data_IF_483244521316
#
_entry.id   IF_483244521316
#
_cell.length_a   1.000
_cell.length_b   1.000
_cell.length_c   1.000
_cell.angle_alpha   90.00
_cell.angle_beta   90.00
_cell.angle_gamma   90.00
#
_symmetry.space_group_name_H-M   'P 1'
#
loop_
_entity.id
_entity.type
_entity.pdbx_description
1 polymer ?
#
# COMPACT_ATOMS: atom_id res chain seq x y z
N UNK A 1 -14.06 19.66 26.72
CA UNK A 1 -15.24 19.67 26.36
C UNK A 1 -14.85 18.98 25.15
N UNK A 2 -15.46 17.94 24.93
CA UNK A 2 -14.93 16.79 23.85
C UNK A 2 -16.61 17.73 22.43
N UNK A 3 -15.84 17.35 21.21
CA UNK A 3 -16.60 17.72 19.84
C UNK A 3 -17.49 16.89 19.91
N UNK A 4 -18.02 15.57 20.31
CA UNK A 4 -18.68 14.51 20.34
C UNK A 4 -20.03 15.52 21.18
N UNK A 5 -19.74 16.18 22.62
CA UNK A 5 -20.51 16.71 23.30
C UNK A 5 -21.67 18.05 22.27
N UNK A 6 -20.44 18.79 21.47
CA UNK A 6 -21.23 19.78 20.60
C UNK A 6 -21.68 19.34 19.90
N UNK A 7 -21.32 18.31 19.07
CA UNK A 7 -22.22 17.68 17.47
C UNK A 7 -23.35 16.90 17.99
N UNK A 8 -23.30 16.13 19.50
CA UNK A 8 -24.52 16.11 20.06
C UNK A 8 -25.69 17.08 20.42
N UNK A 9 -25.44 18.08 20.94
CA UNK A 9 -26.19 19.14 21.28
C UNK A 9 -26.23 19.85 20.59
N UNK A 10 -26.15 19.95 19.32
CA UNK A 10 -26.34 20.78 18.11
C UNK A 10 -27.50 19.76 17.54
N UNK A 11 -27.12 18.53 17.22
CA UNK A 11 -28.04 17.57 16.56
C UNK A 11 -29.54 17.36 17.52
N UNK A 12 -29.47 17.15 18.31
CA UNK A 12 -30.91 17.36 19.66
C UNK A 12 -31.66 18.46 19.28
N UNK A 13 -30.95 19.40 18.79
CA UNK A 13 -31.44 20.61 18.74
C UNK A 13 -32.05 21.12 17.58
N UNK A 14 -31.69 20.40 15.99
CA UNK A 14 -32.50 20.70 15.21
C UNK A 14 -32.31 19.43 14.21
N UNK A 15 -32.18 17.86 14.35
CA UNK A 15 -32.59 17.13 13.71
C UNK A 15 -31.96 16.93 12.40
N UNK A 16 -32.01 15.79 12.05
CA UNK A 16 -30.73 15.13 10.80
C UNK A 16 -30.28 16.26 10.17
N UNK A 17 -31.13 17.31 9.49
CA UNK A 17 -30.40 18.29 8.65
C UNK A 17 -29.52 18.67 9.10
N UNK A 18 -28.96 18.84 10.06
CA UNK A 18 -28.15 19.81 10.52
C UNK A 18 -26.41 18.82 10.18
N UNK A 19 -26.72 17.60 10.17
CA UNK A 19 -25.70 16.39 10.60
C UNK A 19 -25.39 16.12 9.05
N UNK A 20 -26.37 16.12 8.12
CA UNK A 20 -26.73 15.66 6.46
C UNK A 20 -25.63 17.42 6.07
N UNK A 21 -26.07 18.63 6.66
CA UNK A 21 -25.72 19.78 6.31
C UNK A 21 -24.05 19.80 5.87
N UNK A 22 -23.64 19.54 7.63
CA UNK A 22 -21.99 19.13 8.31
C UNK A 22 -21.53 18.28 7.27
N UNK A 23 -22.00 17.06 6.80
CA UNK A 23 -21.41 16.15 5.89
C UNK A 23 -21.05 16.56 4.48
N UNK A 24 -22.15 17.59 4.11
CA UNK A 24 -22.02 17.93 2.69
C UNK A 24 -20.62 18.99 3.27
N UNK A 25 -20.55 19.61 3.81
CA UNK A 25 -19.63 20.84 4.03
C UNK A 25 -18.28 20.51 4.34
N UNK A 26 -18.14 19.12 4.73
CA UNK A 26 -17.27 18.10 4.56
C UNK A 26 -16.84 17.66 3.09
N UNK A 27 -17.66 17.27 2.50
CA UNK A 27 -17.49 16.55 1.54
C UNK A 27 -16.59 17.84 0.22
N UNK A 28 -17.53 18.81 0.51
CA UNK A 28 -17.19 20.71 -0.13
C UNK A 28 -15.53 20.63 0.05
N UNK A 29 -15.41 21.00 1.33
CA UNK A 29 -14.19 20.95 1.75
C UNK A 29 -12.88 19.93 1.38
N UNK A 30 -13.15 18.60 1.21
CA UNK A 30 -12.46 17.65 0.94
C UNK A 30 -12.02 17.76 -0.82
N UNK A 31 -13.45 18.61 -1.44
CA UNK A 31 -13.14 18.39 -2.96
C UNK A 31 -12.33 19.69 -3.35
N UNK A 32 -12.44 20.66 -2.44
CA UNK A 32 -11.61 21.99 -2.51
C UNK A 32 -10.17 21.41 -2.17
N UNK A 33 -10.12 20.53 -1.20
CA UNK A 33 -8.46 20.45 -1.17
C UNK A 33 -7.93 19.50 -1.99
N UNK A 34 -8.90 18.69 -2.84
CA UNK A 34 -8.20 17.43 -4.16
C UNK A 34 -7.93 18.34 -4.86
N UNK A 35 -9.14 19.66 -5.55
CA UNK A 35 -8.52 20.62 -6.30
C UNK A 35 -7.04 21.45 -6.40
N UNK A 36 -6.76 21.88 -4.78
CA UNK A 36 -5.64 22.65 -4.66
C UNK A 36 -4.26 21.68 -4.81
N UNK A 37 -4.84 20.36 -4.31
CA UNK A 37 -3.67 18.97 -4.08
C UNK A 37 -3.50 18.91 -6.19
N UNK A 38 -3.71 18.62 -6.80
CA UNK A 38 -3.83 18.78 -8.17
C UNK A 38 -2.93 19.92 -8.72
N UNK A 39 -3.08 20.92 -8.28
CA UNK A 39 -2.10 21.90 -9.33
C UNK A 39 -0.67 21.30 -9.10
N UNK A 40 -0.27 21.47 -9.87
CA UNK A 40 1.09 20.98 -10.27
C UNK A 40 1.95 22.43 -10.88
N UNK A 41 3.33 22.10 -10.22
CA UNK A 41 4.54 23.27 -10.64
C UNK A 41 4.11 24.14 -10.17
N UNK A 42 3.44 24.32 -9.17
CA UNK A 42 3.60 25.79 -7.82
C UNK A 42 3.79 25.61 -6.54
N UNK A 43 4.88 26.40 -6.79
CA UNK A 43 5.91 26.81 -5.74
C UNK A 43 5.14 27.28 -4.13
N UNK A 44 4.91 27.62 -4.50
CA UNK A 44 3.79 28.63 -3.10
C UNK A 44 2.76 27.57 -2.96
N UNK A 45 2.46 26.39 -3.73
CA UNK A 45 1.58 25.98 -3.10
C UNK A 45 2.08 24.46 -2.48
N UNK A 46 3.18 24.16 -2.88
CA UNK A 46 3.92 23.01 -2.54
C UNK A 46 3.87 22.78 -1.18
N UNK A 47 4.11 23.97 -0.62
CA UNK A 47 4.42 23.53 1.25
C UNK A 47 2.85 23.00 1.97
N UNK A 48 2.00 24.26 1.45
CA UNK A 48 0.50 23.62 2.05
C UNK A 48 -0.17 21.92 1.41
N UNK A 49 0.49 21.81 -0.21
CA UNK A 49 0.15 20.16 -0.69
C UNK A 49 0.64 19.28 0.69
N UNK A 50 2.10 19.53 1.14
CA UNK A 50 2.70 18.76 1.53
C UNK A 50 2.34 18.57 3.10
N UNK A 51 2.45 19.49 3.72
CA UNK A 51 1.59 20.16 5.25
C UNK A 51 0.13 19.33 5.22
N UNK A 52 -0.56 19.40 3.94
CA UNK A 52 -1.96 18.74 4.08
C UNK A 52 -1.87 17.05 4.01
N UNK A 53 -1.42 16.65 2.93
CA UNK A 53 -0.77 15.54 2.82
C UNK A 53 -0.35 14.34 4.02
N UNK A 54 0.94 14.96 4.39
CA UNK A 54 1.18 14.34 6.05
C UNK A 54 0.16 14.91 7.07
N UNK A 55 -0.85 15.92 7.34
CA UNK A 55 -1.29 15.36 8.76
C UNK A 55 -2.56 14.59 8.56
N UNK A 56 -3.26 13.92 7.11
CA UNK A 56 -4.15 13.36 6.80
C UNK A 56 -4.25 12.24 8.13
N UNK A 57 -3.25 11.12 8.25
CA UNK A 57 -2.99 10.17 9.02
C UNK A 57 -3.77 10.84 10.40
N UNK A 58 -3.56 11.68 10.99
CA UNK A 58 -3.61 12.31 11.81
C UNK A 58 -5.23 12.48 12.25
N UNK A 59 -6.43 12.88 11.34
CA UNK A 59 -7.70 13.17 11.40
C UNK A 59 -8.21 12.28 11.02
N UNK A 60 -7.80 11.11 11.07
CA UNK A 60 -8.77 9.56 10.76
C UNK A 60 -9.67 9.55 12.19
N UNK A 61 -9.39 9.62 13.11
CA UNK A 61 -10.07 9.02 13.86
C UNK A 61 -11.27 10.10 14.64
N UNK A 62 -10.86 11.50 13.98
CA UNK A 62 -11.85 12.56 13.59
C UNK A 62 -12.94 12.38 12.55
N UNK A 63 -12.44 12.10 11.53
CA UNK A 63 -13.52 11.63 10.31
C UNK A 63 -14.51 10.16 10.49
N UNK A 64 -13.56 9.25 11.48
CA UNK A 64 -14.49 8.06 11.34
C UNK A 64 -15.74 8.08 12.53
N UNK A 65 -15.45 9.14 13.00
CA UNK A 65 -16.61 9.53 14.22
C UNK A 65 -17.45 10.25 13.54
N UNK A 66 -17.66 10.96 12.41
CA UNK A 66 -18.47 11.25 11.24
C UNK A 66 -18.86 10.89 10.07
N UNK A 67 -18.31 10.11 9.64
CA UNK A 67 -18.53 9.01 8.47
C UNK A 67 -18.30 7.91 8.55
N UNK A 68 -18.94 7.09 7.73
CA UNK A 68 -18.48 5.66 7.33
C UNK A 68 -17.12 5.49 7.20
N UNK A 69 -16.82 4.34 7.34
CA UNK A 69 -15.12 4.19 7.06
C UNK A 69 -15.12 4.09 5.30
N UNK A 70 -15.97 3.14 4.40
CA UNK A 70 -15.61 3.49 3.26
C UNK A 70 -15.67 4.93 2.77
N UNK A 71 -16.97 5.90 3.12
CA UNK A 71 -16.56 7.48 2.93
C UNK A 71 -14.88 7.58 3.61
N UNK A 72 -14.26 7.66 4.45
CA UNK A 72 -13.14 8.04 4.33
C UNK A 72 -12.08 7.46 3.67
N UNK A 73 -12.30 6.05 3.35
CA UNK A 73 -11.13 5.32 2.39
C UNK A 73 -11.42 5.94 0.91
N UNK A 74 -12.77 6.16 0.29
CA UNK A 74 -12.82 7.01 -0.68
C UNK A 74 -12.16 8.26 -0.77
N UNK A 75 -12.45 8.68 0.21
CA UNK A 75 -11.57 10.32 0.60
C UNK A 75 -9.46 10.31 0.57
N UNK A 76 -9.48 9.14 0.98
CA UNK A 76 -7.94 8.82 1.13
C UNK A 76 -7.44 8.62 -0.39
N UNK A 77 -8.20 8.15 -1.07
CA UNK A 77 -8.29 7.39 -2.18
C UNK A 77 -8.13 8.46 -3.01
N UNK A 78 -8.72 9.59 -3.01
CA UNK A 78 -9.10 10.78 -3.86
C UNK A 78 -7.80 11.74 -3.52
N UNK A 79 -7.79 12.25 -2.10
CA UNK A 79 -6.34 12.94 -1.71
C UNK A 79 -5.12 12.20 -2.81
N UNK A 80 -4.85 11.23 -2.58
CA UNK A 80 -3.57 9.80 -3.04
C UNK A 80 -3.42 10.43 -4.61
N UNK A 81 -5.10 9.54 -4.98
CA UNK A 81 -4.72 9.76 -6.42
C UNK A 81 -4.81 11.06 -7.39
N UNK A 82 -5.26 12.39 -6.86
CA UNK A 82 -5.50 13.78 -7.31
C UNK A 82 -3.91 14.19 -7.09
N UNK A 83 -2.93 13.85 -6.85
CA UNK A 83 -1.64 14.27 -6.55
C UNK A 83 -0.64 14.57 -7.89
N UNK A 84 -0.38 15.37 -8.10
CA UNK A 84 0.49 15.91 -9.50
C UNK A 84 1.29 14.59 -9.76
N UNK A 85 1.85 14.16 -11.02
CA UNK A 85 3.27 13.68 -11.00
C UNK A 85 4.16 14.32 -10.60
N UNK A 86 4.91 13.70 -9.29
CA UNK A 86 5.70 14.44 -8.39
C UNK A 86 7.24 14.65 -9.12
N UNK A 87 8.18 15.42 -8.89
CA UNK A 87 9.51 15.30 -9.33
C UNK A 87 9.82 15.52 -7.77
N UNK A 88 9.14 16.26 -6.85
CA UNK A 88 9.07 16.79 -5.25
C UNK A 88 9.19 15.74 -4.23
N UNK A 89 10.58 15.46 -3.67
CA UNK A 89 10.36 14.10 -2.95
C UNK A 89 9.64 14.63 -1.75
N UNK A 90 9.76 15.94 -1.12
CA UNK A 90 9.09 15.86 0.21
C UNK A 90 7.60 15.55 -0.49
N UNK A 91 6.71 15.64 -1.18
CA UNK A 91 5.40 15.43 -1.53
C UNK A 91 5.57 13.67 -2.09
N UNK A 92 6.24 13.26 -2.17
CA UNK A 92 6.49 11.67 -1.89
C UNK A 92 6.36 11.29 -0.53
N UNK A 93 7.59 12.17 -0.09
CA UNK A 93 7.75 11.40 1.50
C UNK A 93 5.80 11.72 2.24
N UNK A 94 5.44 13.01 1.79
CA UNK A 94 4.07 13.09 2.42
C UNK A 94 2.92 11.90 1.89
N UNK A 95 2.98 12.04 0.54
CA UNK A 95 2.25 10.58 0.16
C UNK A 95 2.53 9.77 0.12
N UNK A 96 3.75 9.04 1.01
CA UNK A 96 4.30 7.78 1.03
C UNK A 96 3.93 7.46 2.58
N UNK A 97 4.32 8.30 3.10
CA UNK A 97 3.66 8.84 5.20
C UNK A 97 1.77 8.31 4.95
N UNK A 98 1.50 8.94 4.38
CA UNK A 98 -0.16 9.38 4.63
C UNK A 98 -0.52 7.31 4.11
N UNK A 99 0.15 7.06 2.93
CA UNK A 99 -0.60 5.52 2.74
C UNK A 99 0.10 4.98 3.95
N UNK A 100 1.13 4.91 4.82
CA UNK A 100 1.45 4.05 5.90
C UNK A 100 0.67 4.10 6.97
N UNK A 101 0.51 5.75 7.15
CA UNK A 101 -0.73 6.04 8.60
C UNK A 101 -1.92 5.36 7.95
N UNK A 102 -2.17 4.88 6.85
CA UNK A 102 -3.56 4.20 6.92
C UNK A 102 -3.74 2.83 6.26
N UNK A 103 -2.57 2.14 6.13
CA UNK A 103 -2.36 0.62 6.38
C UNK A 103 -2.29 0.42 7.87
N UNK A 104 -1.75 1.25 8.73
CA UNK A 104 -2.01 1.21 9.81
C UNK A 104 -3.15 1.64 10.38
N UNK A 105 -4.27 2.32 10.18
CA UNK A 105 -5.82 2.70 10.74
C UNK A 105 -6.46 1.55 10.45
N UNK A 106 -7.78 2.01 11.25
CA UNK A 106 -8.73 1.30 11.32
C UNK A 106 -9.59 1.17 9.98
N UNK A 107 -9.11 2.46 9.02
CA UNK A 107 -9.73 2.42 7.80
C UNK A 107 -9.47 0.50 7.31
N UNK A 108 -8.00 0.33 7.11
CA UNK A 108 -7.73 -1.12 6.72
C UNK A 108 -8.30 -1.94 7.17
N UNK A 109 -8.84 -2.04 8.19
CA UNK A 109 -9.61 -3.45 8.76
C UNK A 109 -10.73 -3.57 8.09
N UNK A 110 -11.28 -2.67 7.82
CA UNK A 110 -12.41 -3.00 6.81
C UNK A 110 -12.59 -3.40 5.61
N UNK A 111 -12.85 -4.70 5.06
CA UNK A 111 -12.67 -5.30 3.98
C UNK A 111 -12.98 -4.62 2.70
N UNK A 112 -14.24 -4.03 2.60
CA UNK A 112 -14.66 -3.14 1.63
C UNK A 112 -13.07 -2.17 1.08
N UNK A 113 -13.36 -1.37 2.11
CA UNK A 113 -12.76 -0.33 2.05
C UNK A 113 -10.48 -0.85 1.94
N UNK A 114 -10.32 -2.06 2.70
CA UNK A 114 -8.93 -2.37 2.39
C UNK A 114 -9.05 -2.53 1.25
N UNK A 115 -9.55 -3.41 0.09
CA UNK A 115 -9.62 -4.04 -0.96
C UNK A 115 -9.49 -2.88 -2.43
N UNK A 116 -10.43 -1.75 -1.85
CA UNK A 116 -10.03 -0.75 -2.95
C UNK A 116 -8.84 0.21 -2.40
N UNK A 117 -8.41 0.50 -1.46
CA UNK A 117 -7.19 0.78 -1.18
C UNK A 117 -6.23 0.52 -1.34
N UNK A 118 -6.13 -1.02 -1.26
CA UNK A 118 -5.21 -1.56 -2.27
C UNK A 118 -4.74 -1.41 -3.60
N UNK A 119 -5.65 -1.60 -4.66
CA UNK A 119 -5.42 -0.91 -5.74
C UNK A 119 -4.97 0.24 -6.01
N UNK A 120 -5.28 1.28 -5.24
CA UNK A 120 -4.60 2.30 -5.11
C UNK A 120 -2.80 2.11 -4.79
N UNK A 121 -2.92 1.96 -3.58
CA UNK A 121 -1.71 2.00 -2.91
C UNK A 121 -0.26 1.13 -3.58
N UNK A 122 -1.06 0.10 -4.29
CA UNK A 122 -0.13 -0.84 -5.24
C UNK A 122 0.56 -0.24 -6.03
N UNK A 123 -0.33 0.45 -7.10
CA UNK A 123 0.06 1.56 -7.79
C UNK A 123 1.15 2.01 -7.44
N UNK A 124 0.54 2.96 -6.58
CA UNK A 124 1.66 4.12 -6.46
C UNK A 124 3.16 3.50 -5.91
N UNK A 125 3.16 2.68 -5.04
CA UNK A 125 3.99 1.60 -4.62
C UNK A 125 5.12 1.39 -6.10
N UNK A 126 4.90 0.86 -6.63
CA UNK A 126 4.77 0.47 -8.04
C UNK A 126 5.92 1.26 -8.74
N UNK A 127 5.10 2.62 -8.87
CA UNK A 127 5.36 3.99 -9.61
C UNK A 127 7.11 4.32 -8.76
N UNK A 128 7.00 4.18 -7.38
CA UNK A 128 8.02 4.68 -7.11
C UNK A 128 9.17 3.85 -6.45
N UNK A 129 8.96 2.42 -6.32
CA UNK A 129 9.84 1.70 -6.68
C UNK A 129 10.49 1.41 -8.13
N UNK A 130 9.95 1.61 -8.93
CA UNK A 130 10.28 1.69 -10.48
C UNK A 130 11.80 2.48 -10.71
N UNK A 131 11.04 4.04 -10.13
CA UNK A 131 11.67 5.19 -10.13
C UNK A 131 13.27 5.36 -8.75
N UNK A 132 12.87 3.95 -8.56
CA UNK A 132 14.44 4.33 -6.94
C UNK A 132 14.05 5.21 -5.90
N UNK A 133 12.12 5.20 -5.94
CA UNK A 133 12.34 6.92 -4.85
C UNK A 133 11.77 6.08 -3.63
N UNK A 134 12.44 6.72 -2.67
CA UNK A 134 12.23 6.27 -0.82
C UNK A 134 11.71 4.69 -0.99
N UNK A 135 12.79 3.66 -1.38
CA UNK A 135 12.47 2.63 -1.77
C UNK A 135 12.37 2.20 -0.10
N UNK A 136 13.26 2.19 0.95
CA UNK A 136 13.01 2.02 2.18
C UNK A 136 11.43 2.05 2.75
N UNK A 137 10.88 3.83 2.64
CA UNK A 137 9.73 3.57 3.38
C UNK A 137 8.33 2.98 2.19
N UNK A 138 8.58 2.26 0.74
CA UNK A 138 7.88 1.50 0.31
C UNK A 138 8.02 0.30 0.38
N UNK A 139 9.25 -0.31 0.92
CA UNK A 139 9.37 -1.71 1.61
C UNK A 139 8.99 -1.74 3.18
N UNK A 140 8.54 -0.68 3.58
CA UNK A 140 8.25 -0.83 4.91
C UNK A 140 6.62 -0.33 4.66
N UNK A 141 6.22 -0.03 4.12
CA UNK A 141 4.39 0.14 3.59
C UNK A 141 4.19 -1.41 3.23
N UNK A 142 4.91 -2.09 2.42
CA UNK A 142 4.23 -3.06 1.96
C UNK A 142 4.65 -4.76 2.83
N UNK A 143 5.68 -4.23 3.63
CA UNK A 143 5.77 -5.17 4.19
C UNK A 143 4.60 -5.44 5.60
N UNK A 144 4.54 -4.05 6.20
CA UNK A 144 3.25 -3.60 7.15
C UNK A 144 1.82 -4.53 6.09
N UNK A 145 1.63 -4.28 5.21
CA UNK A 145 0.95 -4.36 4.36
C UNK A 145 0.72 -6.11 4.14
N UNK A 146 1.47 -6.76 3.70
CA UNK A 146 2.16 -8.20 3.78
C UNK A 146 1.92 -9.03 5.32
N UNK A 147 2.31 -8.31 6.20
CA UNK A 147 2.34 -8.97 7.83
C UNK A 147 0.95 -9.02 7.91
N UNK A 148 -0.22 -7.72 7.82
CA UNK A 148 -1.35 -7.95 7.93
C UNK A 148 -2.25 -9.17 7.14
N UNK A 149 -2.13 -9.07 5.97
CA UNK A 149 -2.49 -10.42 5.36
C UNK A 149 -2.10 -11.60 6.05
N UNK A 150 -0.78 -11.75 6.15
CA UNK A 150 -0.66 -13.15 6.65
C UNK A 150 -1.33 -13.25 8.31
N UNK A 151 -1.63 -12.38 8.45
CA UNK A 151 -2.10 -12.52 10.00
C UNK A 151 -3.86 -12.96 9.89
N UNK A 152 -4.68 -12.16 8.59
CA UNK A 152 -5.87 -12.37 8.00
C UNK A 152 -6.05 -13.99 7.83
N UNK A 153 -4.57 -14.21 6.90
CA UNK A 153 -5.21 -15.82 6.61
C UNK A 153 -5.37 -16.70 7.66
N UNK A 154 -4.29 -16.57 8.31
CA UNK A 154 -4.08 -17.41 9.27
C UNK A 154 -5.59 -17.22 10.60
N UNK A 155 -6.09 -16.49 10.54
CA UNK A 155 -7.56 -16.39 10.99
C UNK A 155 -8.77 -16.92 10.63
N UNK A 156 -8.32 -17.21 9.05
CA UNK A 156 -9.36 -17.56 8.04
C UNK A 156 -9.67 -19.20 8.56
N UNK A 157 -10.04 -19.41 9.16
CA UNK A 157 -10.97 -20.72 9.48
C UNK A 157 -12.01 -20.95 8.95
N UNK A 158 -13.18 -19.44 8.54
CA UNK A 158 -14.06 -19.45 7.63
C UNK A 158 -14.01 -19.40 6.34
N UNK A 159 -15.21 -19.27 5.72
CA UNK A 159 -15.05 -19.30 4.40
C UNK A 159 -15.40 -17.91 4.36
N UNK A 160 -15.90 -16.83 5.14
CA UNK A 160 -16.17 -15.18 4.44
C UNK A 160 -14.95 -14.10 4.29
N UNK A 161 -13.95 -14.49 4.97
CA UNK A 161 -12.51 -13.73 5.37
C UNK A 161 -11.45 -14.17 4.41
N UNK A 162 -11.74 -14.12 3.11
CA UNK A 162 -10.48 -14.69 2.20
C UNK A 162 -9.66 -13.63 2.18
N UNK A 163 -8.22 -13.35 2.11
CA UNK A 163 -7.57 -12.45 1.44
C UNK A 163 -7.13 -12.31 0.25
N UNK A 164 -7.53 -13.16 -0.23
CA UNK A 164 -7.11 -13.82 -1.59
C UNK A 164 -7.42 -13.16 -2.83
N UNK A 165 -8.53 -11.55 -2.67
CA UNK A 165 -7.85 -10.29 -4.02
C UNK A 165 -6.98 -9.42 -3.46
N UNK A 166 -6.74 -9.07 -2.35
CA UNK A 166 -5.58 -8.75 -1.78
C UNK A 166 -4.14 -9.10 -1.98
N UNK A 167 -4.31 -10.35 -2.20
CA UNK A 167 -2.84 -11.12 -2.26
C UNK A 167 -2.72 -10.83 -3.99
N UNK A 168 -3.83 -11.06 -4.71
CA UNK A 168 -3.69 -10.99 -6.55
C UNK A 168 -3.71 -9.54 -7.04
N UNK A 169 -4.17 -8.67 -6.26
CA UNK A 169 -3.42 -7.12 -6.60
C UNK A 169 -2.27 -7.27 -6.31
N UNK A 170 -1.38 -7.41 -5.17
CA UNK A 170 -0.20 -7.58 -4.92
C UNK A 170 0.63 -8.31 -6.08
N UNK A 171 0.16 -9.78 -6.53
CA UNK A 171 0.77 -10.36 -7.44
C UNK A 171 0.80 -9.92 -8.68
N UNK A 172 0.04 -9.57 -9.09
CA UNK A 172 -0.50 -9.44 -10.60
C UNK A 172 0.44 -7.43 -10.88
N UNK A 173 0.17 -6.23 -9.91
CA UNK A 173 0.66 -5.21 -9.78
C UNK A 173 2.36 -4.88 -8.94
N UNK A 174 2.64 -5.65 -8.34
CA UNK A 174 3.68 -5.61 -7.75
C UNK A 174 5.04 -6.67 -8.07
N UNK A 175 4.66 -8.29 -7.52
CA UNK A 175 5.70 -9.18 -7.99
C UNK A 175 6.88 -8.67 -8.79
N UNK A 176 7.08 -8.55 -10.27
CA UNK A 176 7.51 -8.22 -11.13
C UNK A 176 8.79 -6.93 -10.81
N UNK A 177 7.84 -5.69 -10.24
CA UNK A 177 8.75 -4.78 -10.24
C UNK A 177 9.61 -5.11 -8.25
N UNK A 178 9.04 -6.28 -7.57
CA UNK A 178 9.80 -6.51 -6.49
C UNK A 178 10.69 -7.32 -6.59
N UNK A 179 11.07 -8.02 -7.87
CA UNK A 179 11.95 -9.12 -8.40
C UNK A 179 12.78 -8.23 -9.24
N UNK A 180 12.55 -7.33 -9.70
CA UNK A 180 13.42 -5.84 -10.56
C UNK A 180 14.00 -5.27 -9.72
N UNK A 181 13.35 -4.77 -8.37
CA UNK A 181 14.03 -3.93 -7.53
C UNK A 181 15.12 -4.63 -6.67
N UNK A 182 15.06 -6.12 -6.43
CA UNK A 182 15.79 -7.29 -5.71
C UNK A 182 16.84 -7.39 -6.55
N UNK A 183 17.09 -7.11 -7.78
CA UNK A 183 17.98 -7.73 -8.97
C UNK A 183 18.84 -6.66 -8.79
N UNK A 184 18.49 -5.17 -9.03
CA UNK A 184 19.43 -4.41 -9.44
C UNK A 184 20.17 -3.80 -8.46
N UNK A 185 18.98 -3.61 -6.91
CA UNK A 185 19.68 -3.02 -5.55
C UNK A 185 21.29 -3.63 -5.73
N UNK A 186 22.18 -2.88 -5.23
CA UNK A 186 23.60 -3.51 -4.40
C UNK A 186 23.21 -4.36 -3.18
N UNK A 187 24.23 -5.29 -3.40
CA UNK A 187 24.33 -5.82 -1.97
C UNK A 187 24.26 -5.24 -0.63
N UNK A 188 24.92 -4.03 -0.36
CA UNK A 188 25.33 -3.45 0.71
C UNK A 188 24.15 -2.37 0.54
N UNK A 189 22.48 -2.29 -0.20
CA UNK A 189 21.89 -1.77 0.02
C UNK A 189 21.14 -1.90 1.55
N UNK A 190 20.98 -1.12 2.15
CA UNK A 190 19.89 -1.68 3.48
C UNK A 190 18.56 -1.78 3.31
N UNK A 191 17.86 -1.61 1.78
CA UNK A 191 16.91 -1.54 1.88
C UNK A 191 16.29 -3.37 0.97
N UNK A 192 17.65 -3.61 0.52
CA UNK A 192 17.63 -5.03 -0.02
C UNK A 192 17.22 -6.16 0.60
N UNK A 193 17.46 -6.60 1.82
CA UNK A 193 16.94 -7.33 2.86
C UNK A 193 15.33 -7.33 2.91
N UNK A 194 14.96 -6.10 3.59
CA UNK A 194 13.49 -5.62 3.54
C UNK A 194 12.58 -5.86 2.01
N UNK A 195 12.85 -5.66 1.15
CA UNK A 195 12.78 -6.06 -0.06
C UNK A 195 12.35 -7.28 -0.60
N UNK A 196 13.58 -8.51 -0.14
CA UNK A 196 13.44 -9.90 -0.07
C UNK A 196 12.42 -10.12 0.37
N UNK A 197 12.28 -9.96 2.26
CA UNK A 197 11.42 -10.32 2.96
C UNK A 197 9.92 -9.93 2.34
N UNK A 198 9.36 -9.19 1.66
CA UNK A 198 8.72 -8.43 0.81
C UNK A 198 8.51 -9.66 -0.01
N UNK A 199 9.53 -10.38 -0.77
CA UNK A 199 9.09 -10.87 -1.80
C UNK A 199 8.82 -12.38 -1.52
N UNK A 200 9.70 -12.28 -0.80
CA UNK A 200 9.19 -14.28 -0.14
C UNK A 200 7.69 -14.04 1.08
N UNK A 201 7.68 -12.92 1.52
CA UNK A 201 5.73 -12.94 2.46
C UNK A 201 5.13 -12.68 1.21
N UNK A 202 4.97 -12.37 -0.06
CA UNK A 202 3.99 -12.27 -0.69
C UNK A 202 3.95 -13.84 -1.57
N UNK A 203 5.24 -14.46 -1.97
CA UNK A 203 5.33 -15.88 -2.53
C UNK A 203 4.79 -16.81 -1.30
N UNK A 204 4.66 -16.93 -0.14
CA UNK A 204 4.06 -17.33 0.82
C UNK A 204 2.66 -17.13 0.94
N UNK A 205 2.12 -15.87 0.72
CA UNK A 205 0.58 -15.63 0.42
C UNK A 205 0.07 -16.24 -0.94
N UNK A 206 0.30 -16.95 -1.43
CA UNK A 206 0.13 -16.90 -3.21
C UNK A 206 -0.44 -18.72 -3.02
N UNK A 207 -1.72 -18.94 -3.75
CA UNK A 207 -2.51 -19.88 -4.02
C UNK A 207 -2.49 -20.35 -5.03
N UNK A 208 -2.68 -21.60 -5.57
CA UNK A 208 -2.86 -22.44 -6.86
C UNK A 208 -3.93 -20.81 -8.06
N UNK A 209 -4.71 -20.31 -7.81
CA UNK A 209 -5.56 -19.65 -8.15
C UNK A 209 -5.11 -17.73 -8.59
N UNK A 210 -3.86 -17.35 -7.68
CA UNK A 210 -3.14 -16.33 -7.60
C UNK A 210 -2.09 -16.47 -9.04
N UNK A 211 -1.24 -18.23 -9.20
CA UNK A 211 -0.66 -18.44 -9.89
C UNK A 211 -1.21 -18.75 -11.02
N UNK A 212 -2.05 -18.94 -11.46
CA UNK A 212 -3.37 -18.87 -12.98
C UNK A 212 -3.27 -17.63 -13.04
N UNK A 213 -3.72 -16.82 -12.59
CA UNK A 213 -4.30 -15.86 -12.80
C UNK A 213 -3.06 -15.00 -13.42
N UNK A 214 -1.91 -15.35 -12.40
CA UNK A 214 -0.13 -14.32 -12.78
C UNK A 214 0.08 -15.64 -13.91
N UNK A 215 0.04 -16.25 -14.48
CA UNK A 215 0.29 -17.39 -15.71
C UNK A 215 -0.87 -16.42 -17.10
N UNK A 216 -2.22 -16.45 -16.91
CA UNK A 216 -2.77 -15.53 -17.62
C UNK A 216 -2.28 -14.36 -17.89
N UNK A 217 -1.63 -13.48 -17.28
CA UNK A 217 -1.08 -12.17 -17.19
C UNK A 217 0.03 -12.34 -18.48
N UNK A 218 0.26 -13.36 -18.89
CA UNK A 218 1.73 -13.64 -19.60
C UNK A 218 1.43 -14.53 -20.52
N UNK A 219 0.01 -14.69 -20.65
CA UNK A 219 -0.56 -16.01 -21.26
C UNK A 219 -1.59 -15.32 -23.00
N UNK A 220 -0.72 -15.01 -24.25
CA UNK A 220 -0.99 -15.91 -25.05
C UNK A 220 0.14 -16.56 -25.72
N UNK A 221 0.71 -17.65 -25.35
CA UNK A 221 2.25 -17.99 -25.82
C UNK A 221 2.30 -18.61 -27.24
N UNK A 222 1.35 -18.23 -27.88
CA UNK A 222 1.29 -18.35 -29.63
C UNK A 222 1.58 -17.00 -29.82
N UNK A 223 1.86 -15.88 -28.89
CA UNK A 223 2.79 -14.47 -29.70
C UNK A 223 4.58 -14.60 -28.85
N UNK A 224 4.98 -14.30 -30.13
CA UNK A 224 6.33 -14.77 -29.82
C UNK A 224 7.00 -13.74 -28.45
N UNK A 225 6.32 -12.25 -28.32
CA UNK A 225 6.05 -11.31 -27.43
C UNK A 225 5.76 -11.53 -25.76
N UNK A 226 4.99 -12.23 -25.81
CA UNK A 226 4.44 -13.09 -24.34
C UNK A 226 5.48 -13.95 -23.99
N UNK A 227 6.04 -15.09 -24.83
CA UNK A 227 7.14 -15.78 -24.46
C UNK A 227 8.39 -15.49 -24.17
N UNK A 228 9.04 -13.70 -24.86
CA UNK A 228 10.04 -13.64 -24.35
C UNK A 228 9.70 -12.94 -22.64
N UNK A 229 8.30 -12.12 -23.05
CA UNK A 229 8.44 -11.77 -21.52
C UNK A 229 8.37 -12.63 -20.23
N UNK A 230 7.70 -13.70 -20.66
CA UNK A 230 7.42 -15.05 -19.28
C UNK A 230 9.20 -15.51 -19.07
N UNK A 231 9.74 -15.40 -20.03
CA UNK A 231 11.13 -16.13 -20.17
C UNK A 231 12.39 -14.78 -18.94
N UNK A 232 12.27 -13.33 -19.78
CA UNK A 232 12.24 -12.46 -18.79
C UNK A 232 12.32 -12.47 -17.01
N UNK A 233 11.02 -12.80 -17.26
CA UNK A 233 10.34 -13.19 -15.80
C UNK A 233 10.90 -14.13 -14.86
N UNK A 234 11.03 -15.74 -15.61
CA UNK A 234 11.34 -16.39 -15.23
C UNK A 234 12.75 -16.85 -14.82
N UNK A 235 13.45 -16.38 -15.95
CA UNK A 235 15.23 -15.61 -15.32
C UNK A 235 15.31 -14.91 -14.67
N UNK A 236 14.71 -13.90 -14.07
CA UNK A 236 14.85 -13.05 -13.20
C UNK A 236 14.37 -13.54 -11.41
N UNK A 237 13.47 -14.14 -11.64
CA UNK A 237 12.83 -14.90 -10.51
C UNK A 237 14.51 -16.03 -10.25
N UNK A 238 14.93 -16.67 -11.52
CA UNK A 238 15.77 -17.65 -10.90
C UNK A 238 17.17 -17.47 -10.75
N UNK A 239 17.80 -15.83 -11.10
CA UNK A 239 18.38 -14.98 -10.46
C UNK A 239 18.47 -14.36 -9.31
N UNK A 240 17.50 -13.78 -8.74
CA UNK A 240 17.21 -13.95 -7.39
C UNK A 240 17.21 -14.61 -6.55
N UNK A 241 16.75 -15.84 -6.81
CA UNK A 241 17.13 -17.27 -6.04
C UNK A 241 17.74 -17.90 -5.70
N UNK A 242 18.59 -17.40 -6.81
CA UNK A 242 20.22 -18.06 -7.08
C UNK A 242 21.28 -17.15 -6.04
N UNK A 243 20.94 -15.97 -6.35
CA UNK A 243 21.27 -14.87 -5.68
C UNK A 243 20.95 -15.48 -4.29
N UNK A 244 20.32 -15.64 -3.69
CA UNK A 244 19.50 -15.80 -2.36
C UNK A 244 20.43 -17.23 -1.83
N UNK A 245 20.19 -18.43 -2.43
CA UNK A 245 20.95 -19.84 -2.34
C UNK A 245 22.60 -19.68 -2.25
N UNK A 246 22.97 -19.01 -3.30
CA UNK A 246 24.59 -19.04 -3.23
C UNK A 246 25.30 -18.25 -2.06
N UNK A 247 24.62 -16.91 -1.57
CA UNK A 247 25.16 -15.72 -0.21
C UNK A 247 23.96 -16.16 1.04
N UNK A 248 24.96 -16.38 1.96
CA UNK A 248 24.63 -16.26 3.43
C UNK A 248 24.06 -14.60 3.26
N UNK A 249 22.63 -14.41 2.67
CA UNK A 249 22.08 -13.27 2.54
C UNK A 249 21.47 -12.87 4.27
N UNK A 250 21.42 -14.02 5.46
CA UNK A 250 21.23 -14.08 6.14
C UNK A 250 22.19 -13.29 6.81
N UNK A 251 22.03 -12.27 8.18
CA UNK A 251 23.08 -11.97 9.00
C UNK A 251 24.24 -13.10 9.69
N UNK A 252 24.97 -13.19 10.09
CA UNK A 252 25.59 -14.21 10.77
C UNK A 252 25.09 -14.96 12.04
N UNK A 253 24.32 -13.83 12.34
CA UNK A 253 23.54 -14.16 14.01
C UNK A 253 22.41 -15.16 13.58
N UNK A 254 21.75 -15.34 12.52
CA UNK A 254 20.90 -16.06 11.92
C UNK A 254 21.10 -17.81 11.62
N UNK A 255 22.65 -17.66 11.01
CA UNK A 255 23.54 -19.09 11.37
C UNK A 255 23.38 -19.76 13.26
N UNK A 256 23.70 -18.64 13.47
CA UNK A 256 23.83 -19.10 15.49
C UNK A 256 22.38 -19.68 15.76
N UNK A 257 21.25 -18.71 15.38
CA UNK A 257 19.82 -18.94 15.33
C UNK A 257 19.27 -20.31 15.58
N UNK A 258 19.87 -20.75 13.76
CA UNK A 258 19.27 -21.88 13.41
C UNK A 258 20.48 -23.29 13.83
N UNK A 259 21.89 -22.86 14.48
CA UNK A 259 22.31 -23.79 15.45
C UNK A 259 21.66 -24.26 16.74
N UNK A 260 20.84 -23.03 16.74
CA UNK A 260 20.10 -23.00 18.57
C UNK A 260 18.80 -23.97 18.33
N UNK A 261 18.19 -23.55 17.50
CA UNK A 261 16.54 -24.53 16.81
C UNK A 261 16.85 -25.84 16.73
N UNK A 262 18.15 -26.57 16.66
CA UNK A 262 18.16 -28.05 15.97
C UNK A 262 18.93 -28.47 17.08
N UNK A 263 19.23 -28.07 18.11
CA UNK A 263 19.50 -29.20 19.70
C UNK A 263 18.49 -29.71 20.26
#
# INVERSE_FOLDING_TARGET
MNVYSIVNSISRATGDQSEEAFKADLYSLFNSFNRMLAINHDLIILPTQIALVSSFGQIYVQLLNVLPVQEVAKIVKLTIDCLPPEPNVALVQAKLRCIHDTVKSEIFQNIDSRVELFEVFTRHLKKHMLQQQELKTCSTILGDMLTYLHHEQSKSTQKHHSVSREVEILVLVLLETLIYCVKELDRSSPVKGPLVACLVALLRLMEDQHYNHLWEKFGNIRQRRDRRQLKEFLLSVFIVFHNFVKQDVFPSDWVVMRMLTNQ
#
